data_IF_824979663845
#
_entry.id   IF_824979663845
#
_cell.length_a   1.000
_cell.length_b   1.000
_cell.length_c   1.000
_cell.angle_alpha   90.00
_cell.angle_beta   90.00
_cell.angle_gamma   90.00
#
_symmetry.space_group_name_H-M   'P 1'
#
loop_
_entity.id
_entity.type
_entity.pdbx_description
1 polymer ?
#
# COMPACT_ATOMS: atom_id res chain seq x y z
N UNK A 1 26.85 -5.66 -15.05
CA UNK A 1 26.16 -6.45 -15.37
C UNK A 1 24.06 -5.74 -15.18
N UNK A 2 24.12 -5.44 -16.05
CA UNK A 2 22.67 -4.21 -16.23
C UNK A 2 21.78 -5.33 -17.33
N UNK A 3 21.75 -6.51 -17.15
CA UNK A 3 20.53 -7.08 -18.28
C UNK A 3 19.58 -7.90 -16.35
N UNK A 4 18.70 -7.60 -17.12
CA UNK A 4 16.97 -8.53 -16.92
C UNK A 4 15.93 -7.27 -16.34
N UNK A 5 15.65 -6.22 -16.99
CA UNK A 5 15.19 -5.23 -17.37
C UNK A 5 14.15 -5.97 -18.90
N UNK A 6 13.47 -6.65 -18.46
CA UNK A 6 12.46 -7.45 -19.27
C UNK A 6 11.40 -6.82 -19.37
N UNK A 7 11.06 -6.25 -20.50
CA UNK A 7 9.98 -5.18 -20.79
C UNK A 7 9.11 -4.93 -20.98
N UNK A 8 8.80 -5.51 -19.59
CA UNK A 8 7.33 -5.34 -19.23
C UNK A 8 7.01 -3.90 -18.45
N UNK A 9 5.87 -3.49 -18.69
CA UNK A 9 5.51 -1.98 -18.64
C UNK A 9 5.39 -2.06 -16.74
N UNK A 10 5.50 -0.57 -16.25
CA UNK A 10 5.01 -1.02 -15.18
C UNK A 10 3.76 -1.11 -14.58
N UNK A 11 3.51 -1.56 -13.49
CA UNK A 11 1.99 -1.13 -12.85
C UNK A 11 1.65 -0.11 -12.19
N UNK A 12 0.45 1.01 -12.62
CA UNK A 12 -0.33 2.07 -11.93
C UNK A 12 -1.22 1.28 -11.06
N UNK A 13 -1.41 1.98 -9.60
CA UNK A 13 -2.60 1.78 -8.95
C UNK A 13 -2.82 3.06 -8.25
N UNK A 14 -4.24 3.49 -7.97
CA UNK A 14 -4.69 4.29 -7.57
C UNK A 14 -5.21 4.03 -5.92
N UNK A 15 -5.04 5.37 -4.87
CA UNK A 15 -5.38 5.16 -3.76
C UNK A 15 -6.69 5.93 -4.00
N UNK A 16 -7.54 4.79 -2.97
CA UNK A 16 -9.07 5.15 -3.00
C UNK A 16 -9.14 6.29 -1.62
N UNK A 17 -9.95 7.24 -2.26
CA UNK A 17 -10.63 8.50 -1.66
C UNK A 17 -11.35 8.07 0.12
N UNK A 18 -10.61 6.52 1.05
CA UNK A 18 -11.52 6.60 1.85
C UNK A 18 -11.51 7.50 2.91
N UNK A 19 -10.43 8.21 3.05
CA UNK A 19 -10.48 9.41 4.84
C UNK A 19 -11.37 10.93 4.37
N UNK A 20 -10.85 10.78 2.76
CA UNK A 20 -11.87 12.01 2.19
C UNK A 20 -13.35 11.67 2.56
N UNK A 21 -13.76 10.57 2.00
CA UNK A 21 -15.00 9.85 2.19
C UNK A 21 -15.58 10.88 3.73
N UNK A 22 -14.94 10.30 4.57
CA UNK A 22 -15.38 10.95 6.21
C UNK A 22 -15.59 11.76 6.19
N UNK A 23 -14.51 12.28 5.72
CA UNK A 23 -14.20 13.79 5.93
C UNK A 23 -15.25 14.98 4.92
N UNK A 24 -16.03 14.11 3.91
CA UNK A 24 -17.22 14.62 3.33
C UNK A 24 -18.18 14.93 4.75
N UNK A 25 -18.52 14.18 5.33
CA UNK A 25 -19.58 13.73 6.25
C UNK A 25 -20.97 12.90 5.33
N UNK A 26 -20.65 12.90 4.01
CA UNK A 26 -21.56 12.42 3.50
C UNK A 26 -21.43 10.77 3.65
N UNK A 27 -22.81 10.21 3.78
CA UNK A 27 -22.39 8.30 4.28
C UNK A 27 -23.23 8.06 2.77
N UNK A 28 -21.90 8.07 1.41
CA UNK A 28 -22.58 7.49 0.17
C UNK A 28 -20.84 7.08 0.11
N UNK A 29 -20.69 5.86 -0.43
CA UNK A 29 -20.22 4.86 -0.56
C UNK A 29 -19.81 4.79 -2.33
N UNK A 30 -20.63 5.61 -3.10
CA UNK A 30 -20.55 5.07 -4.38
C UNK A 30 -19.91 5.89 -5.31
N UNK A 31 -19.22 6.63 -4.42
CA UNK A 31 -17.97 7.40 -5.30
C UNK A 31 -16.85 6.88 -5.44
N UNK A 32 -16.64 6.12 -4.08
CA UNK A 32 -15.66 4.70 -3.93
C UNK A 32 -15.77 3.79 -5.23
N UNK A 33 -16.86 3.65 -5.11
CA UNK A 33 -16.91 2.60 -6.24
C UNK A 33 -16.65 2.65 -7.64
N UNK A 34 -17.33 4.01 -7.83
CA UNK A 34 -17.00 4.29 -9.20
C UNK A 34 -15.71 4.89 -9.51
N UNK A 35 -15.42 4.94 -8.76
CA UNK A 35 -13.57 5.13 -8.83
C UNK A 35 -12.84 4.15 -9.01
N UNK A 36 -13.19 2.66 -8.11
CA UNK A 36 -12.53 1.98 -8.39
C UNK A 36 -12.95 1.12 -9.59
N UNK A 37 -14.09 1.30 -10.38
CA UNK A 37 -15.06 0.88 -11.78
C UNK A 37 -13.88 1.69 -12.92
N UNK A 38 -14.23 2.77 -12.06
CA UNK A 38 -13.36 3.61 -13.53
C UNK A 38 -12.06 3.89 -13.69
N UNK A 39 -10.80 3.48 -12.62
CA UNK A 39 -9.82 3.07 -12.68
C UNK A 39 -9.41 1.56 -13.11
N UNK A 40 -10.30 0.51 -13.28
CA UNK A 40 -10.25 -0.55 -13.75
C UNK A 40 -10.48 -0.52 -15.10
N UNK A 41 -11.26 0.32 -16.03
CA UNK A 41 -11.71 0.24 -17.09
C UNK A 41 -10.27 1.45 -17.73
N UNK A 42 -10.39 2.32 -16.75
CA UNK A 42 -9.14 2.94 -17.74
C UNK A 42 -7.36 2.47 -17.72
N UNK A 43 -7.60 0.57 -17.44
CA UNK A 43 -6.49 0.27 -17.54
C UNK A 43 -5.16 0.08 -16.41
N UNK A 44 -5.92 1.05 -15.26
CA UNK A 44 -5.05 0.61 -13.96
C UNK A 44 -5.07 -0.54 -13.73
N UNK A 45 -3.87 -1.18 -12.59
CA UNK A 45 -3.65 -2.83 -12.41
C UNK A 45 -4.15 -2.54 -11.13
N UNK A 46 -3.94 -1.40 -10.37
CA UNK A 46 -4.60 -1.79 -8.76
C UNK A 46 -5.55 -0.79 -8.35
N UNK A 47 -6.12 -0.62 -6.97
CA UNK A 47 -6.64 0.04 -6.32
C UNK A 47 -6.40 0.05 -4.46
N UNK A 48 -6.24 0.40 -3.92
CA UNK A 48 -5.24 0.71 -3.07
C UNK A 48 -6.28 1.39 -1.86
N UNK A 49 -6.11 0.82 -0.16
CA UNK A 49 -6.95 1.65 0.35
C UNK A 49 -6.01 2.18 1.90
N UNK A 50 -5.83 3.34 2.61
CA UNK A 50 -5.08 3.09 3.53
C UNK A 50 -6.07 2.41 4.66
N UNK A 51 -5.10 2.21 5.68
CA UNK A 51 -5.76 2.24 7.20
C UNK A 51 -5.49 3.14 8.42
N UNK A 52 -6.18 3.45 9.33
CA UNK A 52 -6.04 4.15 10.41
C UNK A 52 -7.65 4.42 11.27
N UNK A 53 -7.43 4.30 12.45
CA UNK A 53 -8.53 3.84 13.42
C UNK A 53 -9.37 4.97 13.57
N UNK A 54 -8.10 5.80 14.78
CA UNK A 54 -8.95 7.21 15.11
C UNK A 54 -7.75 8.66 14.71
N UNK A 55 -6.32 7.94 14.90
CA UNK A 55 -5.75 8.88 14.41
C UNK A 55 -5.49 9.67 12.79
N UNK A 56 -6.21 9.28 11.77
CA UNK A 56 -6.81 9.49 11.00
C UNK A 56 -8.07 9.14 10.38
N UNK A 57 -9.33 9.05 10.68
CA UNK A 57 -10.68 8.37 10.27
C UNK A 57 -10.67 8.03 9.23
N UNK A 58 -11.19 6.84 9.06
CA UNK A 58 -11.44 6.58 7.18
C UNK A 58 -12.47 5.15 7.54
N UNK A 59 -13.17 5.07 6.35
CA UNK A 59 -13.42 4.01 6.25
C UNK A 59 -12.95 2.83 6.45
N UNK A 60 -13.05 1.47 7.36
CA UNK A 60 -12.48 0.27 7.18
C UNK A 60 -11.64 -0.28 6.06
N UNK A 61 -10.49 -0.57 5.99
CA UNK A 61 -9.60 -0.39 5.02
C UNK A 61 -10.27 -1.90 4.50
N UNK A 62 -10.49 -3.36 4.72
CA UNK A 62 -11.10 -5.00 4.57
C UNK A 62 -12.48 -4.88 4.16
N UNK A 63 -13.18 -3.71 4.71
CA UNK A 63 -14.77 -3.91 4.45
C UNK A 63 -14.62 -2.96 3.18
N UNK A 64 -14.18 -2.00 2.84
CA UNK A 64 -13.95 -1.16 1.32
C UNK A 64 -13.39 -2.46 0.49
N UNK A 65 -12.36 -3.04 0.91
CA UNK A 65 -11.47 -4.19 -0.39
C UNK A 65 -12.75 -5.09 -0.96
N UNK A 66 -13.26 -5.52 0.03
CA UNK A 66 -14.77 -6.04 -0.07
C UNK A 66 -15.74 -5.17 -1.26
N UNK A 67 -15.99 -5.06 -0.71
CA UNK A 67 -17.29 -3.85 -1.27
C UNK A 67 -17.08 -3.90 -2.83
N UNK A 68 -15.40 -3.01 -2.86
CA UNK A 68 -14.76 -3.07 -4.47
C UNK A 68 -14.48 -4.08 -4.74
N UNK A 69 -14.45 -5.46 -4.35
CA UNK A 69 -14.01 -6.35 -5.35
C UNK A 69 -15.03 -7.23 -5.14
N UNK A 70 -16.41 -6.83 -5.18
CA UNK A 70 -17.57 -7.22 -5.45
C UNK A 70 -17.42 -6.55 -7.14
N UNK A 71 -17.48 -5.27 -7.07
CA UNK A 71 -17.77 -4.17 -8.20
C UNK A 71 -16.78 -4.37 -9.35
N UNK A 72 -15.68 -5.03 -9.10
CA UNK A 72 -14.52 -4.90 -9.90
C UNK A 72 -14.64 -6.21 -10.26
N UNK A 73 -13.13 -7.13 -11.49
CA UNK A 73 -13.28 -7.81 -11.99
C UNK A 73 -11.68 -8.05 -11.99
N UNK A 74 -10.99 -7.07 -12.38
CA UNK A 74 -9.33 -7.73 -12.88
C UNK A 74 -8.56 -7.04 -11.99
N UNK A 75 -8.62 -5.67 -11.35
CA UNK A 75 -7.75 -4.72 -10.63
C UNK A 75 -7.33 -5.47 -9.33
N UNK A 76 -5.94 -5.28 -8.74
CA UNK A 76 -5.70 -5.84 -7.77
C UNK A 76 -6.32 -5.15 -6.76
N UNK A 77 -6.24 -5.85 -5.58
CA UNK A 77 -6.77 -4.64 -4.44
C UNK A 77 -5.97 -5.05 -3.26
N UNK A 78 -5.59 -3.75 -2.98
CA UNK A 78 -4.40 -3.46 -2.02
C UNK A 78 -4.62 -2.26 -0.73
N UNK A 79 -3.79 -2.71 0.12
CA UNK A 79 -3.46 -1.70 1.52
C UNK A 79 -2.16 -1.09 1.56
N UNK A 80 -2.60 0.18 1.49
CA UNK A 80 -0.95 1.00 1.86
C UNK A 80 -1.44 2.38 2.49
N UNK A 81 -0.95 1.99 3.89
CA UNK A 81 -0.65 0.80 4.42
C UNK A 81 -1.67 0.48 5.41
N UNK A 82 -1.69 -0.97 5.98
CA UNK A 82 -2.98 -1.49 6.72
C UNK A 82 -1.83 -1.40 8.16
N UNK A 83 -2.49 -0.76 9.49
CA UNK A 83 -1.77 -1.57 10.92
C UNK A 83 -2.10 -2.27 11.88
N UNK A 84 -1.67 -3.51 10.56
CA UNK A 84 -1.91 -5.15 11.28
C UNK A 84 -1.64 -5.47 12.38
N UNK A 85 -0.71 -4.97 13.13
CA UNK A 85 -0.43 -4.92 14.94
C UNK A 85 -1.71 -4.41 15.77
N UNK A 86 -2.93 -3.88 14.92
CA UNK A 86 -4.13 -3.12 15.85
C UNK A 86 -4.94 -4.53 15.35
N UNK A 87 -4.56 -5.76 15.11
CA UNK A 87 -5.51 -6.73 15.03
C UNK A 87 -4.91 -8.26 15.33
N UNK A 88 -6.23 -9.11 15.98
CA UNK A 88 -5.47 -10.39 16.26
C UNK A 88 -5.38 -11.17 15.06
N UNK A 89 -4.06 -11.72 15.20
CA UNK A 89 -3.77 -12.40 14.06
C UNK A 89 -4.84 -13.29 13.46
N UNK A 90 -5.04 -13.68 14.11
CA UNK A 90 -6.56 -15.28 13.66
C UNK A 90 -7.42 -14.64 12.74
N UNK A 91 -7.93 -13.81 13.84
CA UNK A 91 -8.85 -13.26 12.96
C UNK A 91 -8.70 -12.31 11.72
N UNK A 92 -7.64 -11.82 11.62
CA UNK A 92 -6.81 -10.96 10.70
C UNK A 92 -6.68 -12.19 9.29
N UNK A 93 -5.64 -12.99 9.75
CA UNK A 93 -5.83 -14.56 8.50
C UNK A 93 -7.17 -14.80 7.48
N UNK A 94 -7.81 -15.30 8.93
CA UNK A 94 -9.40 -15.40 8.53
C UNK A 94 -10.24 -14.39 7.16
N UNK A 95 -9.95 -13.24 7.79
CA UNK A 95 -10.79 -12.63 7.32
C UNK A 95 -9.88 -12.26 5.38
N UNK A 96 -8.86 -12.41 5.86
CA UNK A 96 -7.95 -11.91 4.52
C UNK A 96 -8.16 -13.27 3.36
N UNK A 97 -8.67 -14.51 4.56
CA UNK A 97 -8.20 -15.91 3.29
C UNK A 97 -10.18 -15.60 2.83
N UNK A 98 -11.08 -15.21 3.62
CA UNK A 98 -12.06 -15.18 3.41
C UNK A 98 -12.25 -13.99 1.80
N UNK A 99 -11.42 -12.66 2.58
CA UNK A 99 -11.75 -11.95 0.66
C UNK A 99 -10.90 -12.22 -0.28
N UNK A 100 -9.94 -12.84 -0.25
CA UNK A 100 -9.12 -13.39 -1.31
C UNK A 100 -9.67 -14.38 -1.67
N UNK A 101 -10.51 -15.19 -1.24
CA UNK A 101 -11.22 -16.25 -1.51
C UNK A 101 -12.20 -15.89 -2.27
N UNK A 102 -13.11 -14.68 -2.08
CA UNK A 102 -14.23 -14.16 -2.28
C UNK A 102 -13.97 -12.97 -3.60
N UNK A 103 -12.57 -12.54 -3.79
CA UNK A 103 -12.06 -11.85 -4.88
C UNK A 103 -11.52 -12.58 -5.77
N UNK A 104 -11.40 -13.61 -5.87
CA UNK A 104 -10.52 -14.97 -6.51
C UNK A 104 -9.14 -14.62 -6.99
N UNK A 105 -8.49 -13.96 -6.03
CA UNK A 105 -6.97 -14.07 -5.73
C UNK A 105 -6.69 -12.91 -5.74
N UNK A 106 -7.27 -11.80 -5.77
CA UNK A 106 -6.72 -10.25 -6.26
C UNK A 106 -6.46 -9.47 -4.73
N UNK A 107 -5.98 -9.96 -3.64
CA UNK A 107 -6.07 -9.05 -2.70
C UNK A 107 -4.12 -9.05 -2.44
N UNK A 108 -3.79 -7.78 -2.02
CA UNK A 108 -2.50 -7.41 -1.70
C UNK A 108 -2.45 -6.92 -0.74
N UNK A 109 -1.70 -7.17 0.50
CA UNK A 109 -1.74 -6.61 1.73
C UNK A 109 -0.59 -6.21 2.39
N UNK A 110 -0.12 -4.59 2.25
CA UNK A 110 0.43 -3.83 2.47
C UNK A 110 0.50 -3.35 3.72
N UNK A 111 1.60 -4.07 4.69
CA UNK A 111 1.56 -3.62 6.00
C UNK A 111 2.62 -2.56 6.50
N UNK A 112 1.93 -1.87 7.05
CA UNK A 112 3.10 -0.87 8.51
C UNK A 112 3.07 -0.61 9.28
N UNK A 113 3.86 0.43 9.71
CA UNK A 113 3.59 0.09 11.46
C UNK A 113 3.34 1.32 12.08
N UNK A 114 2.88 2.05 11.76
CA UNK A 114 2.50 3.72 12.13
C UNK A 114 4.11 4.48 11.93
N UNK A 115 3.90 5.89 12.16
CA UNK A 115 4.92 6.45 12.51
C UNK A 115 5.22 6.59 14.46
N UNK A 116 6.65 6.24 14.69
CA UNK A 116 6.73 6.67 16.03
C UNK A 116 6.81 7.74 16.61
N UNK A 117 6.43 8.46 17.91
CA UNK A 117 6.40 9.35 18.26
C UNK A 117 5.22 10.54 17.70
N UNK A 118 4.28 9.92 17.46
CA UNK A 118 2.84 10.92 16.41
C UNK A 118 1.95 10.52 17.50
N UNK A 119 2.05 11.06 18.59
CA UNK A 119 1.00 11.05 19.64
C UNK A 119 -0.53 10.39 19.24
N UNK A 120 -1.22 10.92 18.19
CA UNK A 120 -2.41 10.13 17.98
C UNK A 120 -2.21 8.77 17.14
N UNK A 121 -1.31 8.77 16.58
CA UNK A 121 -0.54 6.88 16.45
C UNK A 121 -0.79 6.40 16.85
N UNK A 122 -0.22 6.50 18.39
CA UNK A 122 0.61 5.97 19.83
C UNK A 122 -0.56 5.73 20.29
N UNK A 123 -1.83 6.57 20.11
CA UNK A 123 -3.00 6.82 20.99
C UNK A 123 -3.91 5.31 20.09
N UNK A 124 -3.63 4.52 18.91
CA UNK A 124 -4.62 4.06 18.52
C UNK A 124 -4.09 2.77 19.18
N UNK A 125 -2.89 2.77 19.41
CA UNK A 125 -2.58 1.39 20.12
C UNK A 125 -3.22 1.26 21.63
N UNK A 126 -2.72 2.03 21.96
CA UNK A 126 -3.59 2.91 23.93
C UNK A 126 -4.24 2.19 24.24
N UNK A 127 -5.61 2.84 23.08
CA UNK A 127 -7.10 2.56 23.54
C UNK A 127 -7.37 1.26 22.80
N UNK A 128 -6.34 -0.17 22.43
CA UNK A 128 -6.70 -1.17 22.59
C UNK A 128 -6.00 -1.85 23.51
N UNK A 129 -4.96 -1.17 23.94
CA UNK A 129 -4.17 -2.00 25.01
C UNK A 129 -3.41 -2.74 24.95
N UNK A 130 -2.40 -1.79 23.91
CA UNK A 130 -1.11 -2.52 22.73
C UNK A 130 -0.11 -1.56 23.60
N UNK A 131 1.34 -1.79 23.07
CA UNK A 131 2.22 -1.33 23.98
C UNK A 131 2.75 -0.27 22.31
N UNK A 132 2.92 0.98 22.14
CA UNK A 132 3.04 1.34 21.09
C UNK A 132 4.62 0.92 20.52
N UNK A 133 5.34 0.85 21.93
CA UNK A 133 7.04 0.48 21.21
C UNK A 133 7.13 -0.60 20.73
N UNK A 134 5.72 -2.18 20.94
CA UNK A 134 6.18 -3.27 20.57
C UNK A 134 5.17 -3.31 18.80
N UNK A 135 4.83 -2.59 18.47
CA UNK A 135 4.28 -2.47 17.14
C UNK A 135 4.79 -3.24 16.06
N UNK A 136 6.29 -2.97 16.04
CA UNK A 136 7.29 -3.59 14.74
C UNK A 136 7.63 -5.41 14.86
N UNK A 137 7.74 -5.60 16.82
CA UNK A 137 7.69 -7.21 17.18
C UNK A 137 6.40 -7.88 16.51
N UNK A 138 5.42 -6.98 17.47
CA UNK A 138 3.99 -7.58 16.75
C UNK A 138 3.55 -7.69 15.72
N UNK A 139 4.42 -6.52 14.63
CA UNK A 139 3.54 -7.03 13.20
C UNK A 139 4.41 -8.08 12.69
N UNK A 140 6.34 -8.43 13.16
CA UNK A 140 6.61 -9.51 12.78
C UNK A 140 5.88 -10.86 13.07
N UNK A 141 5.55 -10.92 14.42
CA UNK A 141 5.54 -12.26 14.67
C UNK A 141 4.01 -12.27 13.66
N UNK A 142 2.65 -11.57 14.19
CA UNK A 142 1.72 -11.54 13.18
C UNK A 142 1.89 -11.91 11.71
N UNK A 143 2.98 -11.44 11.05
CA UNK A 143 2.76 -11.99 9.75
C UNK A 143 3.43 -13.51 9.27
N UNK A 144 4.54 -13.74 10.62
CA UNK A 144 4.52 -15.47 10.34
C UNK A 144 3.28 -16.35 11.06
N UNK A 145 2.60 -15.43 11.65
CA UNK A 145 1.34 -16.44 12.11
C UNK A 145 0.35 -16.25 10.95
N UNK A 146 -0.07 -15.43 10.49
CA UNK A 146 -1.04 -15.60 8.94
C UNK A 146 -0.56 -16.35 8.14
N UNK A 147 1.19 -16.33 7.71
CA UNK A 147 1.56 -17.76 6.41
C UNK A 147 1.22 -18.57 7.15
N UNK A 148 1.15 -19.11 8.43
CA UNK A 148 1.35 -20.59 8.89
C UNK A 148 0.33 -21.13 9.01
N UNK A 149 -0.67 -20.15 9.10
CA UNK A 149 -2.74 -20.25 9.44
C UNK A 149 -2.78 -20.62 7.97
N UNK A 150 -2.45 -19.81 6.90
CA UNK A 150 -2.65 -19.88 5.54
C UNK A 150 -2.07 -21.34 4.83
N UNK A 151 -0.92 -21.78 5.61
CA UNK A 151 -0.47 -22.56 5.04
C UNK A 151 -1.01 -24.11 5.26
N UNK A 152 -0.91 -24.13 6.92
CA UNK A 152 -0.60 -25.75 7.09
C UNK A 152 -2.44 -25.74 7.98
N UNK A 153 -2.85 -26.68 8.30
CA UNK A 153 -3.36 -27.54 9.21
C UNK A 153 -3.28 -27.66 10.55
N UNK A 154 -3.78 -27.96 11.57
CA UNK A 154 -3.31 -27.51 13.17
C UNK A 154 -2.82 -27.14 13.84
N UNK A 155 -2.53 -25.88 13.58
CA UNK A 155 -1.20 -24.49 13.90
C UNK A 155 -1.41 -24.63 15.56
N UNK A 156 -0.48 -24.56 16.01
CA UNK A 156 -0.20 -24.40 17.32
C UNK A 156 0.76 -23.20 17.36
N UNK A 157 1.03 -21.78 18.27
CA UNK A 157 1.96 -20.77 18.03
C UNK A 157 2.25 -20.69 19.58
N UNK A 158 3.04 -20.16 20.06
CA UNK A 158 3.63 -19.57 21.44
C UNK A 158 4.82 -18.53 21.22
N UNK A 159 4.28 -17.42 20.61
CA UNK A 159 5.00 -16.44 20.37
C UNK A 159 4.92 -15.25 22.09
N UNK A 160 5.75 -13.98 21.57
CA UNK A 160 5.81 -12.95 22.49
C UNK A 160 4.37 -12.88 23.05
N UNK A 161 3.35 -12.12 22.08
CA UNK A 161 2.39 -11.27 21.84
C UNK A 161 1.33 -12.59 21.74
N UNK A 162 0.85 -13.72 20.57
CA UNK A 162 -0.03 -14.30 20.43
C UNK A 162 0.53 -15.61 20.84
N UNK A 163 -0.33 -16.35 21.92
CA UNK A 163 -0.50 -17.66 21.93
C UNK A 163 -1.99 -18.55 21.41
N UNK A 164 -1.83 -19.75 20.60
CA UNK A 164 -2.83 -20.80 20.77
C UNK A 164 -2.33 -22.17 20.64
N UNK A 165 -3.45 -22.95 20.14
CA UNK A 165 -3.26 -24.53 19.87
C UNK A 165 -4.33 -24.89 18.86
N UNK A 166 -3.61 -25.66 18.55
CA UNK A 166 -4.76 -26.40 17.51
C UNK A 166 -5.82 -25.71 16.24
N UNK A 167 -5.21 -24.98 15.67
CA UNK A 167 -5.96 -23.74 14.64
C UNK A 167 -5.81 -24.24 13.36
N UNK A 168 -7.22 -24.66 12.93
CA UNK A 168 -7.04 -24.72 10.82
C UNK A 168 -7.87 -23.27 10.87
N UNK A 169 -8.00 -23.11 10.18
CA UNK A 169 -8.93 -21.52 9.54
C UNK A 169 -8.68 -22.54 7.82
N UNK A 170 -10.25 -22.24 7.45
CA UNK A 170 -10.94 -22.12 6.41
C UNK A 170 -11.98 -20.78 6.18
N UNK A 171 -11.91 -20.43 4.83
CA UNK A 171 -11.54 -20.91 3.54
C UNK A 171 -9.90 -20.43 3.58
N UNK A 172 -9.27 -21.35 3.25
CA UNK A 172 -7.72 -20.69 2.75
C UNK A 172 -7.70 -20.02 1.51
N UNK A 173 -6.67 -18.81 1.62
CA UNK A 173 -6.28 -17.98 0.47
C UNK A 173 -6.11 -18.72 -0.70
N UNK A 174 -6.67 -18.10 -2.03
CA UNK A 174 -6.32 -19.56 -3.64
C UNK A 174 -5.25 -18.75 -3.95
N UNK A 175 -4.59 -17.54 -3.58
CA UNK A 175 -3.46 -17.34 -4.31
C UNK A 175 -2.33 -18.58 -3.60
N UNK A 176 -1.54 -18.74 -4.20
CA UNK A 176 -0.05 -19.87 -3.89
C UNK A 176 0.41 -19.42 -2.57
N UNK A 177 0.67 -19.90 -1.63
CA UNK A 177 1.73 -19.58 -0.49
C UNK A 177 0.59 -18.82 0.45
N UNK A 178 -0.55 -18.04 0.26
CA UNK A 178 -2.07 -17.02 0.66
C UNK A 178 -1.90 -16.04 0.12
N UNK A 179 -1.99 -14.55 0.50
CA UNK A 179 -1.80 -13.16 0.78
C UNK A 179 -0.83 -12.69 0.19
N UNK A 180 -0.35 -11.83 -0.63
CA UNK A 180 1.05 -11.36 -0.67
C UNK A 180 1.01 -10.39 0.27
N UNK A 181 2.09 -10.39 0.88
CA UNK A 181 2.51 -9.46 2.08
C UNK A 181 3.55 -8.74 1.65
N UNK A 182 2.96 -7.46 1.77
CA UNK A 182 4.06 -6.14 1.04
C UNK A 182 4.64 -5.24 2.81
N UNK A 183 5.70 -5.02 2.70
CA UNK A 183 6.23 -4.32 4.15
C UNK A 183 7.00 -3.27 3.79
N UNK A 184 5.91 -2.20 4.33
CA UNK A 184 6.49 -0.44 4.41
C UNK A 184 7.97 -0.52 4.84
N UNK A 185 8.56 0.00 4.27
CA UNK A 185 9.88 0.66 4.82
C UNK A 185 10.61 1.87 3.82
N UNK A 186 10.84 2.92 4.56
CA UNK A 186 11.97 4.20 3.67
C UNK A 186 13.08 3.13 3.84
N UNK A 187 14.25 4.38 3.79
CA UNK A 187 15.99 4.32 4.04
C UNK A 187 16.05 3.46 5.60
N UNK A 188 15.72 2.81 5.97
CA UNK A 188 16.14 2.45 7.22
C UNK A 188 16.40 0.75 7.72
N UNK A 189 17.37 0.88 7.95
CA UNK A 189 18.97 -0.76 7.60
C UNK A 189 17.96 -1.91 8.04
N UNK A 190 17.13 -1.83 9.59
CA UNK A 190 16.50 -2.85 9.98
C UNK A 190 14.91 -3.21 9.75
N UNK A 191 15.00 -1.98 8.47
CA UNK A 191 13.59 -2.21 8.06
C UNK A 191 13.67 -2.97 6.70
N UNK A 192 14.60 -2.55 5.88
CA UNK A 192 14.91 -3.30 4.45
C UNK A 192 15.33 -4.14 4.41
N UNK A 193 15.97 -5.09 6.04
CA UNK A 193 16.50 -6.34 5.90
C UNK A 193 14.93 -7.38 6.27
N UNK A 194 14.07 -6.37 7.19
CA UNK A 194 12.78 -7.22 7.12
C UNK A 194 12.09 -7.47 6.14
N UNK A 195 11.99 -6.30 5.20
CA UNK A 195 11.52 -6.38 3.97
C UNK A 195 12.33 -7.77 2.58
N UNK A 196 13.59 -7.56 2.94
CA UNK A 196 14.59 -9.26 2.78
C UNK A 196 14.01 -10.12 2.84
N UNK A 197 13.19 -10.09 4.11
CA UNK A 197 13.45 -11.92 4.77
C UNK A 197 12.11 -11.85 4.86
N UNK A 198 11.05 -10.81 4.84
CA UNK A 198 9.02 -11.79 5.33
C UNK A 198 8.67 -11.07 4.45
N UNK A 199 9.25 -10.03 3.36
CA UNK A 199 7.94 -9.42 2.13
C UNK A 199 7.99 -10.29 1.21
N UNK A 200 7.14 -9.84 0.25
CA UNK A 200 6.75 -11.01 -0.71
C UNK A 200 6.42 -9.23 -1.73
N UNK A 201 6.60 -8.12 -1.31
CA UNK A 201 6.75 -6.42 -1.79
C UNK A 201 7.03 -5.90 -0.69
N UNK A 202 7.76 -4.48 -1.35
CA UNK A 202 8.28 -3.37 -0.51
C UNK A 202 7.38 -2.71 -1.03
N UNK A 203 6.83 -1.32 -0.24
CA UNK A 203 6.15 -0.25 -0.57
C UNK A 203 7.01 0.65 0.23
N UNK A 204 7.07 1.92 0.12
CA UNK A 204 7.92 3.25 0.64
C UNK A 204 7.39 4.36 0.10
N UNK A 205 7.97 5.75 0.24
CA UNK A 205 7.55 7.02 0.13
C UNK A 205 9.01 7.26 -0.23
N UNK A 206 10.38 6.58 -0.51
CA UNK A 206 11.34 7.50 -0.40
C UNK A 206 11.01 8.69 -1.48
N UNK A 207 12.14 10.01 -1.07
CA UNK A 207 12.24 11.03 -1.81
C UNK A 207 13.12 11.37 -3.01
N UNK A 208 14.06 10.51 -3.19
CA UNK A 208 15.05 10.34 -3.89
C UNK A 208 14.63 9.06 -5.47
N UNK A 209 15.12 9.29 -6.27
CA UNK A 209 14.98 7.75 -7.64
C UNK A 209 16.36 7.16 -6.56
N UNK A 210 17.74 8.08 -6.74
CA UNK A 210 18.62 7.33 -6.17
C UNK A 210 18.86 6.42 -4.88
N UNK A 211 18.44 7.46 -4.13
CA UNK A 211 18.26 6.63 -2.66
C UNK A 211 17.51 5.65 -2.55
N UNK A 212 15.99 5.40 -3.39
CA UNK A 212 15.37 4.55 -3.77
C UNK A 212 16.04 3.03 -4.45
N UNK A 213 16.92 3.46 -5.43
CA UNK A 213 17.49 2.54 -6.09
C UNK A 213 18.69 1.84 -4.99
N UNK A 214 19.38 2.45 -4.10
CA UNK A 214 20.84 2.38 -3.15
C UNK A 214 19.58 1.62 -2.45
N UNK A 215 18.16 1.73 -1.54
CA UNK A 215 17.71 0.59 -0.47
C UNK A 215 17.29 -0.25 -1.30
N UNK A 216 16.89 -0.39 -2.53
CA UNK A 216 16.41 -1.38 -3.82
C UNK A 216 17.73 -2.38 -3.85
N UNK A 217 19.05 -2.15 -3.89
CA UNK A 217 19.97 -3.18 -4.15
C UNK A 217 19.96 -3.36 -2.85
N UNK A 218 20.14 -2.84 -1.92
CA UNK A 218 19.97 -3.74 -0.42
C UNK A 218 19.34 -4.82 -0.09
N UNK A 219 18.17 -4.49 -0.35
CA UNK A 219 16.87 -5.60 -0.34
C UNK A 219 17.10 -6.77 -0.99
N UNK A 220 18.12 -6.50 -1.92
CA UNK A 220 17.99 -7.63 -2.89
C UNK A 220 19.28 -7.96 -2.73
N UNK A 221 20.01 -8.12 -1.82
CA UNK A 221 21.73 -8.14 -1.03
C UNK A 221 21.35 -8.91 0.14
N UNK A 222 20.73 -8.28 0.66
CA UNK A 222 19.75 -9.03 1.92
C UNK A 222 19.13 -10.36 1.68
N UNK A 223 18.17 -10.35 1.15
CA UNK A 223 17.55 -11.45 0.36
C UNK A 223 18.20 -12.80 0.07
N UNK A 224 19.64 -12.40 -1.02
CA UNK A 224 20.39 -12.90 -1.35
C UNK A 224 21.23 -13.91 -0.39
N UNK A 225 21.55 -13.05 0.82
CA UNK A 225 22.73 -13.46 1.80
C UNK A 225 21.72 -14.20 2.51
N UNK A 226 20.32 -14.34 2.76
CA UNK A 226 19.11 -15.19 3.62
C UNK A 226 19.00 -16.29 2.82
N UNK A 227 19.32 -16.66 1.54
CA UNK A 227 18.79 -17.72 0.90
C UNK A 227 17.66 -17.78 -0.17
N UNK A 228 17.32 -16.19 0.03
CA UNK A 228 15.51 -16.04 -0.72
C UNK A 228 16.37 -15.26 -1.75
N UNK A 229 15.26 -15.68 -3.19
CA UNK A 229 15.67 -15.19 -4.35
C UNK A 229 15.00 -13.64 -4.20
N UNK A 230 16.29 -12.73 -4.82
CA UNK A 230 15.80 -11.14 -4.92
C UNK A 230 14.99 -11.23 -5.68
N UNK A 231 14.30 -11.75 -6.96
CA UNK A 231 13.11 -11.12 -7.80
C UNK A 231 11.72 -11.54 -6.87
N UNK A 232 11.83 -12.63 -6.04
CA UNK A 232 10.31 -12.60 -5.86
C UNK A 232 9.97 -11.78 -4.46
N UNK A 233 10.66 -10.52 -4.63
CA UNK A 233 9.99 -9.37 -3.65
C UNK A 233 9.80 -8.64 -5.00
N UNK A 234 8.56 -8.09 -4.62
CA UNK A 234 8.14 -7.18 -5.72
C UNK A 234 8.31 -4.87 -5.43
N UNK A 235 8.94 -4.66 -5.86
CA UNK A 235 9.54 -3.03 -5.77
C UNK A 235 8.23 -2.14 -5.85
N UNK A 236 7.97 -1.42 -4.78
CA UNK A 236 6.90 -0.60 -5.27
C UNK A 236 7.28 0.87 -4.54
N UNK A 237 6.17 1.98 -5.38
CA UNK A 237 6.85 3.55 -4.53
C UNK A 237 5.30 3.82 -4.43
N UNK A 238 5.13 4.41 -3.41
CA UNK A 238 3.81 4.85 -2.73
C UNK A 238 3.99 6.73 -3.73
N UNK A 239 3.40 7.17 -4.32
CA UNK A 239 3.71 8.33 -4.84
C UNK A 239 2.69 9.28 -4.51
N UNK A 240 2.89 10.07 -4.01
CA UNK A 240 1.51 11.42 -3.88
C UNK A 240 1.88 12.84 -4.69
N UNK A 241 0.89 13.07 -5.45
CA UNK A 241 0.61 14.01 -6.81
C UNK A 241 -0.10 15.02 -6.90
N UNK A 242 0.56 16.48 -7.14
CA UNK A 242 -0.35 17.44 -7.91
C UNK A 242 -0.22 17.93 -8.82
N UNK A 243 -1.02 17.46 -9.84
CA UNK A 243 -0.25 17.74 -11.39
C UNK A 243 -1.45 19.20 -11.93
N UNK A 244 -0.50 19.75 -12.81
CA UNK A 244 -1.74 20.08 -13.69
C UNK A 244 -1.07 21.73 -13.64
N UNK A 245 -1.98 22.85 -14.18
CA UNK A 245 -2.00 24.43 -14.32
C UNK A 245 -1.50 24.84 -12.52
N UNK A 246 -1.03 26.30 -12.55
CA UNK A 246 -1.08 26.56 -11.52
C UNK A 246 -1.65 26.26 -10.56
N UNK A 247 -2.92 26.10 -10.77
CA UNK A 247 -4.27 26.55 -10.19
C UNK A 247 -4.74 25.03 -9.47
N UNK A 248 -4.25 24.68 -10.31
CA UNK A 248 -4.45 22.71 -9.77
C UNK A 248 -3.31 21.98 -8.78
N UNK A 249 -1.96 22.82 -8.64
CA UNK A 249 -1.00 22.79 -7.99
C UNK A 249 -1.51 23.31 -6.51
N UNK A 250 -1.53 24.58 -6.61
CA UNK A 250 -2.19 24.77 -5.28
C UNK A 250 -3.32 24.45 -4.64
N UNK A 251 -4.49 24.18 -5.61
CA UNK A 251 -4.94 23.27 -4.93
C UNK A 251 -4.63 22.09 -4.03
N UNK A 252 -3.95 21.06 -5.22
CA UNK A 252 -3.22 20.02 -4.48
C UNK A 252 -2.47 20.21 -3.41
N UNK A 253 -1.60 21.33 -3.25
CA UNK A 253 -1.18 21.79 -2.29
C UNK A 253 -1.86 21.98 -0.92
N UNK A 254 -2.93 23.12 -0.97
CA UNK A 254 -3.63 23.38 -0.15
C UNK A 254 -4.36 21.97 0.69
N UNK A 255 -5.09 21.30 -0.92
CA UNK A 255 -5.94 19.76 -0.06
C UNK A 255 -4.67 19.19 0.91
N UNK A 256 -3.81 18.99 0.68
CA UNK A 256 -2.56 18.37 1.17
C UNK A 256 -2.18 18.57 2.81
N UNK A 257 -2.31 20.19 2.86
CA UNK A 257 -1.73 20.95 4.32
C UNK A 257 -3.70 20.62 5.14
N UNK A 258 -4.57 20.86 4.38
CA UNK A 258 -5.92 20.70 5.13
C UNK A 258 -6.10 19.19 5.48
N UNK A 259 -5.70 18.23 4.68
CA UNK A 259 -5.47 16.38 4.93
C UNK A 259 -4.78 16.31 6.04
N UNK A 260 -3.48 16.83 6.25
CA UNK A 260 -2.85 16.69 7.69
C UNK A 260 -2.75 17.65 8.46
N UNK A 261 -3.61 18.36 8.28
CA UNK A 261 -3.71 19.69 9.19
C UNK A 261 -1.89 20.29 9.84
N UNK A 262 -1.25 20.33 8.52
CA UNK A 262 0.09 20.65 8.62
C UNK A 262 0.20 21.79 7.19
N UNK A 263 1.31 22.64 7.29
CA UNK A 263 1.79 23.21 6.12
C UNK A 263 1.74 22.58 5.04
N UNK A 264 1.76 22.78 3.89
CA UNK A 264 2.25 21.97 2.87
C UNK A 264 3.85 21.40 2.77
N UNK A 265 4.50 22.22 3.16
CA UNK A 265 6.15 22.44 3.69
C UNK A 265 6.53 21.18 4.23
N UNK A 266 5.51 21.24 5.49
CA UNK A 266 5.85 20.40 6.13
C UNK A 266 5.34 19.00 6.00
N UNK A 267 4.37 18.62 5.23
CA UNK A 267 3.97 17.28 4.78
C UNK A 267 5.10 16.91 3.05
N UNK A 268 5.29 18.07 2.82
CA UNK A 268 6.76 17.72 1.09
C UNK A 268 7.77 17.38 2.22
N UNK A 269 8.33 17.49 2.99
CA UNK A 269 9.54 16.99 3.83
C UNK A 269 9.45 15.89 4.33
N UNK A 270 7.93 15.50 4.77
CA UNK A 270 8.00 13.97 5.85
C UNK A 270 7.68 12.84 4.80
N UNK A 271 7.01 13.40 3.01
CA UNK A 271 6.64 12.37 2.39
C UNK A 271 6.87 12.39 0.96
N UNK A 272 7.49 11.46 0.04
CA UNK A 272 7.51 11.77 -1.58
C UNK A 272 5.97 12.75 -1.80
N UNK A 273 6.11 13.95 -2.30
CA UNK A 273 4.97 14.65 -3.13
C UNK A 273 5.85 15.40 -3.92
N UNK A 274 5.01 15.52 -5.37
CA UNK A 274 5.52 15.37 -6.74
C UNK A 274 4.52 16.52 -7.25
N UNK A 275 4.83 17.87 -7.46
CA UNK A 275 3.98 19.02 -8.17
C UNK A 275 4.50 19.27 -9.23
N UNK A 276 3.96 19.51 -10.47
CA UNK A 276 4.08 20.04 -12.02
C UNK A 276 3.52 19.84 -12.60
N UNK A 277 3.84 20.34 -14.14
CA UNK A 277 2.80 19.75 -14.95
C UNK A 277 2.32 17.92 -14.98
N UNK A 278 1.59 17.26 -15.79
CA UNK A 278 1.85 16.31 -15.84
C UNK A 278 2.87 15.12 -16.59
N UNK A 279 3.79 16.33 -17.51
CA UNK A 279 4.65 15.27 -18.15
C UNK A 279 5.80 15.60 -17.53
N UNK A 280 6.06 16.58 -17.00
CA UNK A 280 7.11 16.37 -15.38
C UNK A 280 6.58 15.69 -14.45
N UNK A 281 5.54 15.13 -13.94
CA UNK A 281 5.32 14.32 -13.03
C UNK A 281 5.47 12.64 -13.50
N UNK A 282 4.92 12.69 -15.12
CA UNK A 282 5.61 11.30 -15.36
C UNK A 282 7.05 10.94 -15.33
N UNK A 283 7.38 12.23 -15.62
CA UNK A 283 9.38 11.99 -15.63
C UNK A 283 9.58 11.54 -14.46
N UNK A 284 9.23 11.90 -13.16
CA UNK A 284 9.32 11.90 -11.69
C UNK A 284 8.80 10.10 -12.28
N UNK A 285 8.07 9.62 -11.74
CA UNK A 285 7.08 8.20 -11.95
C UNK A 285 8.26 7.26 -12.98
N UNK A 286 8.96 7.85 -14.07
CA UNK A 286 9.35 7.16 -15.09
C UNK A 286 11.23 6.96 -14.23
N UNK A 287 11.35 8.06 -13.25
CA UNK A 287 12.88 7.89 -12.52
C UNK A 287 12.55 6.82 -11.69
N UNK A 288 11.74 6.62 -11.11
CA UNK A 288 11.62 5.02 -10.05
C UNK A 288 11.20 3.89 -10.71
N UNK A 289 10.59 4.27 -11.84
CA UNK A 289 10.93 2.81 -12.35
C UNK A 289 12.29 2.15 -13.47
N UNK A 290 12.82 3.38 -13.82
CA UNK A 290 14.23 3.54 -13.60
C UNK A 290 14.94 2.89 -12.99
N UNK A 291 14.84 3.39 -11.45
CA UNK A 291 15.43 2.72 -10.25
C UNK A 291 14.94 1.16 -9.44
N UNK A 292 13.99 1.04 -10.40
CA UNK A 292 13.78 -0.16 -10.03
C UNK A 292 12.39 -0.53 -9.79
N UNK A 293 11.42 0.69 -9.71
CA UNK A 293 10.03 0.09 -9.14
C UNK A 293 9.11 -0.26 -10.31
N UNK A 294 8.30 -1.42 -10.11
CA UNK A 294 7.31 -2.03 -10.80
C UNK A 294 5.93 -1.79 -10.64
N UNK A 295 5.69 -1.43 -9.23
CA UNK A 295 3.96 -0.58 -9.13
C UNK A 295 4.52 0.73 -8.75
N UNK A 296 3.95 1.56 -9.09
CA UNK A 296 3.41 2.86 -8.61
C UNK A 296 2.08 3.09 -8.25
N UNK A 297 2.14 3.20 -6.75
CA UNK A 297 0.75 3.47 -6.19
C UNK A 297 0.43 4.77 -5.94
N UNK A 298 -0.72 5.46 -7.11
CA UNK A 298 -0.48 7.40 -6.88
C UNK A 298 -1.76 7.54 -5.81
N UNK A 299 -1.20 8.39 -4.92
CA UNK A 299 -2.48 9.40 -4.52
C UNK A 299 -2.70 10.55 -4.90
N UNK A 300 -3.94 11.18 -5.41
CA UNK A 300 -3.62 12.47 -5.87
C UNK A 300 -4.00 13.33 -4.34
N UNK A 301 -4.04 14.11 -4.80
CA UNK A 301 -3.83 15.64 -4.09
C UNK A 301 -4.96 16.29 -4.81
N UNK A 302 -6.42 16.00 -4.54
CA UNK A 302 -7.40 16.35 -5.47
C UNK A 302 -8.61 16.28 -5.03
N UNK A 303 -9.46 17.44 -5.11
CA UNK A 303 -10.96 17.43 -4.10
C UNK A 303 -11.73 16.45 -5.55
N UNK A 304 -11.23 16.62 -6.61
CA UNK A 304 -12.23 16.24 -7.37
C UNK A 304 -11.10 14.69 -8.18
N UNK A 305 -11.38 13.53 -7.35
CA UNK A 305 -10.63 12.12 -7.45
C UNK A 305 -11.04 11.73 -9.04
N UNK A 306 -12.61 12.02 -9.58
CA UNK A 306 -12.43 11.01 -10.64
C UNK A 306 -11.77 12.25 -11.79
N UNK A 307 -12.11 13.46 -11.99
CA UNK A 307 -11.80 13.81 -12.76
C UNK A 307 -10.03 14.13 -12.89
N UNK A 308 -9.09 13.84 -11.85
CA UNK A 308 -7.89 13.50 -11.63
C UNK A 308 -7.41 12.44 -12.18
N UNK A 309 -8.19 11.52 -11.90
CA UNK A 309 -7.73 9.55 -12.15
C UNK A 309 -8.25 10.10 -13.95
N UNK A 310 -9.02 10.70 -14.71
CA UNK A 310 -8.76 10.66 -16.03
C UNK A 310 -7.97 11.67 -16.80
N UNK A 311 -7.81 12.43 -15.48
CA UNK A 311 -6.65 13.31 -16.64
C UNK A 311 -4.93 12.62 -16.14
N UNK A 312 -4.71 12.01 -15.37
CA UNK A 312 -3.53 10.75 -14.75
C UNK A 312 -3.64 10.01 -16.06
N UNK A 313 -4.78 9.20 -16.36
CA UNK A 313 -4.98 7.89 -17.70
C UNK A 313 -4.91 8.69 -18.84
N UNK A 314 -5.05 9.97 -19.05
CA UNK A 314 -4.78 10.53 -20.60
C UNK A 314 -3.04 10.52 -20.50
N UNK A 315 -3.00 11.36 -19.63
CA UNK A 315 -1.10 11.60 -19.55
C UNK A 315 -0.20 10.05 -19.67
N UNK A 316 -0.75 9.00 -18.37
CA UNK A 316 0.08 8.24 -19.06
C UNK A 316 0.02 7.67 -20.15
N UNK A 317 -1.45 7.28 -20.62
CA UNK A 317 -1.72 6.98 -22.17
C UNK A 317 -0.62 7.55 -23.25
N UNK A 318 -0.78 9.16 -23.18
CA UNK A 318 0.40 9.87 -24.30
C UNK A 318 1.97 9.35 -24.12
N UNK A 319 2.38 8.47 -23.33
CA UNK A 319 3.38 7.82 -22.81
C UNK A 319 3.68 6.10 -23.28
N UNK A 320 2.23 5.90 -23.52
CA UNK A 320 1.81 4.35 -23.45
C UNK A 320 1.93 3.66 -22.30
N UNK A 321 2.27 4.02 -21.26
CA UNK A 321 2.42 3.56 -20.03
C UNK A 321 1.14 2.51 -19.49
N UNK A 322 0.08 3.11 -19.55
CA UNK A 322 -1.27 2.13 -19.09
C UNK A 322 -1.24 0.78 -20.33
N UNK A 323 -1.83 -0.04 -20.05
CA UNK A 323 -1.82 -1.36 -20.77
C UNK A 323 -3.39 -1.09 -21.01
N UNK A 324 -3.86 -0.95 -22.63
CA UNK A 324 -4.63 -1.19 -23.27
C UNK A 324 -5.73 -2.65 -22.72
N UNK A 325 -6.81 -2.32 -22.27
CA UNK A 325 -7.32 -3.55 -21.98
C UNK A 325 -8.71 -3.48 -22.89
#
# INVERSE_FOLDING_TARGET
MADDMNGSKPNFGVLLPTREAVMSGRADPSALYQLAERAEGLGFHSVWVGDSLTARPRIDALTTLAAVGARTQRVRLGTAIFLAALRHPILLAYQLGSLDWMTGGRIDLGVGYGRPKEPMQEHEFEILGLAPGARMKMSEELVQVMRRLWRENDVSHSGSFTRFEHVTLAPKPVQPGGVPIWLASNNVEPGLKRVARLADGWLNNIKSPDVYRECWEKIRTYAADSGRDPNSIHPAIYFTLAAGGKEAIVEGQTFLAQYYNRSYESVANAMLCVTGSWDEVIDWMENYVHAGARTVVLRFAARDQRAYLEACAEALNRRSLLVNT
#
